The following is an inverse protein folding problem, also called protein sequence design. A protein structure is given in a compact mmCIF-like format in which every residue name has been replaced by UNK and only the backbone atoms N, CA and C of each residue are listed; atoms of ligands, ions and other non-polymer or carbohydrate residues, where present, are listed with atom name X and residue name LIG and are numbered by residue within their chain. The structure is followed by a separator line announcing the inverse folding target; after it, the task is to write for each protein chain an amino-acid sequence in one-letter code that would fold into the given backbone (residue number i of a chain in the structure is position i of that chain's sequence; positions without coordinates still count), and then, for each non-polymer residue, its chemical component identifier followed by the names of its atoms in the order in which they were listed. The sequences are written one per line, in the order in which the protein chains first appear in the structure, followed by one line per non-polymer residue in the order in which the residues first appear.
data_IF_240856826265
#
_entry.id   IF_240856826265
#
_cell.length_a   1.000
_cell.length_b   1.000
_cell.length_c   1.000
_cell.angle_alpha   90.00
_cell.angle_beta   90.00
_cell.angle_gamma   90.00
#
_symmetry.space_group_name_H-M   'P 1'
#
loop_
_entity.id
_entity.type
_entity.pdbx_description
1 polymer ?
#
# COMPACT_ATOMS: atom_id res chain seq x y z
N UNK A 1 -5.04 -33.30 -2.53
CA UNK A 1 -4.27 -32.14 -1.92
C UNK A 1 -4.46 -30.75 -2.87
N UNK A 2 -4.91 -30.21 -2.02
CA UNK A 2 -5.14 -28.53 -2.79
C UNK A 2 -4.53 -27.68 -2.92
N UNK A 3 -3.99 -27.26 -4.01
CA UNK A 3 -3.35 -26.88 -4.99
C UNK A 3 -3.30 -25.33 -4.17
N UNK A 4 -1.83 -25.01 -3.50
CA UNK A 4 -1.35 -22.91 -3.25
C UNK A 4 -1.91 -22.02 -4.27
N UNK A 5 -1.73 -22.59 -5.51
CA UNK A 5 -1.75 -21.92 -6.50
C UNK A 5 -3.19 -21.74 -7.48
N UNK A 6 -4.13 -21.69 -6.57
CA UNK A 6 -5.21 -20.65 -7.16
C UNK A 6 -5.04 -19.48 -7.62
N UNK A 7 -6.48 -19.14 -8.78
CA UNK A 7 -6.68 -18.47 -9.24
C UNK A 7 -6.55 -17.26 -8.25
N UNK A 8 -7.56 -16.94 -7.36
CA UNK A 8 -7.23 -15.72 -6.77
C UNK A 8 -6.13 -15.57 -6.18
N UNK A 9 -5.66 -16.90 -5.25
CA UNK A 9 -4.31 -16.54 -4.88
C UNK A 9 -3.18 -16.02 -5.84
N UNK A 10 -2.64 -16.71 -7.23
CA UNK A 10 -1.56 -16.17 -8.04
C UNK A 10 -2.55 -14.42 -8.38
N UNK A 11 -3.32 -14.29 -8.81
CA UNK A 11 -3.83 -13.08 -9.26
C UNK A 11 -3.39 -12.23 -8.11
N UNK A 12 -3.84 -11.92 -6.71
CA UNK A 12 -2.94 -11.44 -5.33
C UNK A 12 -1.60 -11.12 -5.52
N UNK A 13 -1.33 -12.37 -5.37
CA UNK A 13 0.20 -12.59 -5.26
C UNK A 13 0.90 -11.58 -6.58
N UNK A 14 0.36 -11.70 -7.58
CA UNK A 14 1.32 -11.17 -9.19
C UNK A 14 0.76 -9.47 -8.48
N UNK A 15 -0.04 -9.23 -8.16
CA UNK A 15 -0.85 -7.39 -8.05
C UNK A 15 0.47 -7.25 -7.16
N UNK A 16 0.15 -7.95 -5.55
CA UNK A 16 1.50 -7.30 -4.64
C UNK A 16 2.32 -7.05 -4.76
N UNK A 17 3.12 -8.32 -5.87
CA UNK A 17 4.96 -8.30 -6.38
C UNK A 17 4.58 -6.96 -6.94
N UNK A 18 3.70 -6.83 -8.21
CA UNK A 18 4.23 -5.55 -8.56
C UNK A 18 4.35 -4.01 -8.03
N UNK A 19 2.76 -3.88 -6.76
CA UNK A 19 2.85 -2.95 -6.13
C UNK A 19 4.47 -2.63 -4.90
N UNK A 20 3.98 -3.96 -4.29
CA UNK A 20 5.21 -4.08 -3.38
C UNK A 20 6.89 -3.66 -4.28
N UNK A 21 7.43 -3.65 -5.14
CA UNK A 21 8.47 -3.30 -5.93
C UNK A 21 8.60 -2.29 -6.41
N UNK A 22 7.25 -1.38 -6.94
CA UNK A 22 7.04 -0.09 -7.71
C UNK A 22 7.01 1.06 -6.10
N UNK A 23 6.36 0.43 -4.86
CA UNK A 23 6.28 0.87 -3.86
C UNK A 23 7.75 1.20 -3.25
N UNK A 24 8.37 0.37 -2.94
CA UNK A 24 10.05 0.11 -2.18
C UNK A 24 10.53 0.94 -3.28
N UNK A 25 10.66 1.16 -4.65
CA UNK A 25 11.53 1.94 -5.68
C UNK A 25 11.23 3.37 -5.25
N UNK A 26 10.44 3.42 -5.26
CA UNK A 26 9.08 5.09 -5.06
C UNK A 26 9.56 5.53 -3.94
N UNK A 27 9.69 5.02 -2.69
CA UNK A 27 9.79 5.42 -1.38
C UNK A 27 11.45 5.47 -0.86
N UNK A 28 12.18 4.66 -1.60
CA UNK A 28 13.55 5.05 -1.31
C UNK A 28 13.62 6.23 -2.40
N UNK A 29 13.35 6.58 -3.22
CA UNK A 29 13.67 7.53 -4.20
C UNK A 29 13.07 8.92 -4.14
N UNK A 30 12.01 8.63 -3.00
CA UNK A 30 11.30 9.77 -2.50
C UNK A 30 12.23 10.36 -1.28
N UNK A 31 12.92 9.25 -0.44
CA UNK A 31 13.48 9.87 0.74
C UNK A 31 15.43 10.72 0.19
N UNK A 32 15.42 10.09 -0.97
CA UNK A 32 16.90 10.49 -1.65
C UNK A 32 16.39 11.60 -2.02
N UNK A 33 15.51 11.82 -2.93
CA UNK A 33 15.02 13.17 -3.36
C UNK A 33 14.25 14.47 -2.29
N UNK A 34 14.01 14.09 -1.18
CA UNK A 34 14.37 14.82 0.13
C UNK A 34 15.56 15.48 0.51
N UNK A 35 16.30 14.99 0.71
CA UNK A 35 17.60 15.13 1.29
C UNK A 35 18.65 15.52 0.00
N UNK A 36 18.64 15.67 -1.43
CA UNK A 36 18.92 16.14 -2.05
C UNK A 36 18.32 17.21 -2.94
N UNK A 37 16.96 17.49 -2.12
CA UNK A 37 16.47 18.65 -2.29
C UNK A 37 16.62 20.20 -1.61
N UNK A 38 16.83 19.06 -0.38
CA UNK A 38 16.35 20.28 0.54
C UNK A 38 17.65 20.53 1.63
N UNK A 39 18.74 19.28 1.12
CA UNK A 39 20.24 19.45 1.79
C UNK A 39 20.37 19.86 3.02
N UNK A 40 18.91 19.37 3.91
CA UNK A 40 18.38 18.77 5.29
C UNK A 40 18.42 17.72 5.72
N UNK A 41 19.11 17.30 6.95
CA UNK A 41 18.88 16.33 7.83
C UNK A 41 17.40 16.43 8.45
N UNK A 42 16.98 17.56 8.76
CA UNK A 42 15.62 18.04 9.53
C UNK A 42 14.32 17.94 8.43
N UNK A 43 14.34 17.81 7.18
CA UNK A 43 13.62 17.99 6.30
C UNK A 43 13.05 16.89 5.87
N UNK A 44 14.54 15.85 5.73
CA UNK A 44 14.15 14.02 5.90
C UNK A 44 13.27 14.04 6.89
N UNK A 45 14.09 14.26 8.35
CA UNK A 45 13.09 13.16 9.55
C UNK A 45 11.59 13.91 9.62
N UNK A 46 11.05 15.02 8.88
CA UNK A 46 10.18 15.20 9.04
C UNK A 46 9.17 14.25 7.92
N UNK A 47 9.63 14.63 6.83
CA UNK A 47 9.45 13.32 5.64
C UNK A 47 8.87 11.98 6.18
N UNK A 48 10.12 11.34 6.86
CA UNK A 48 9.93 10.33 7.37
C UNK A 48 8.99 10.18 8.32
N UNK A 49 9.08 10.94 9.48
CA UNK A 49 7.73 11.10 10.34
C UNK A 49 6.73 10.86 9.60
N UNK A 50 6.10 11.65 9.12
CA UNK A 50 4.95 11.97 8.12
C UNK A 50 4.48 10.77 7.66
N UNK A 51 5.33 10.04 7.05
CA UNK A 51 5.27 8.68 6.20
C UNK A 51 4.69 7.36 7.16
N UNK A 52 5.60 7.76 8.46
CA UNK A 52 5.83 6.64 9.41
C UNK A 52 4.60 6.48 10.26
N UNK A 53 4.10 7.84 10.57
CA UNK A 53 3.08 8.82 11.36
C UNK A 53 1.67 7.49 11.33
N UNK A 54 1.28 7.81 9.92
CA UNK A 54 -0.16 6.93 9.63
C UNK A 54 -0.29 5.71 9.94
N UNK A 55 1.07 5.09 9.65
CA UNK A 55 1.46 3.49 9.80
C UNK A 55 1.23 2.77 11.01
N UNK A 56 1.94 3.83 11.80
CA UNK A 56 1.62 3.45 13.64
C UNK A 56 -0.13 3.51 13.68
N UNK A 57 -0.05 4.66 13.53
CA UNK A 57 -2.01 4.62 13.84
C UNK A 57 -2.73 4.02 13.35
N UNK A 58 -2.60 3.65 12.14
CA UNK A 58 -3.76 3.04 11.20
C UNK A 58 -4.23 1.80 11.53
N UNK A 59 -3.31 1.00 12.72
CA UNK A 59 -4.18 -0.48 12.22
C UNK A 59 -4.50 -0.36 13.47
N UNK A 60 -4.72 0.17 14.22
CA UNK A 60 -6.01 0.60 15.47
C UNK A 60 -7.23 1.46 15.14
N UNK A 61 -6.70 1.99 14.40
CA UNK A 61 -8.39 2.75 13.61
C UNK A 61 -8.71 2.24 12.32
N UNK A 62 -7.98 1.30 11.64
CA UNK A 62 -8.23 0.83 10.51
C UNK A 62 -8.83 -0.78 10.70
N UNK A 63 -8.47 -1.69 11.75
CA UNK A 63 -9.51 -2.63 12.44
C UNK A 63 -11.25 -2.87 12.36
N UNK A 64 -11.69 -2.01 12.80
CA UNK A 64 -12.83 -1.78 13.22
C UNK A 64 -13.62 -1.40 11.90
N UNK A 65 -12.90 -0.78 11.07
CA UNK A 65 -13.44 -0.13 10.01
C UNK A 65 -12.97 -1.15 8.35
N UNK A 66 -12.29 -2.05 8.58
CA UNK A 66 -11.67 -2.66 7.63
C UNK A 66 -13.55 -4.30 7.88
N UNK A 67 -13.74 -4.66 9.18
CA UNK A 67 -14.86 -5.52 8.91
C UNK A 67 -15.65 -5.18 8.68
N UNK A 68 -16.14 -4.08 7.99
CA UNK A 68 -17.34 -3.26 7.51
C UNK A 68 -17.06 -3.38 6.10
N UNK A 69 -15.98 -3.20 5.72
CA UNK A 69 -15.99 -2.92 4.11
C UNK A 69 -15.63 -4.26 3.38
N UNK A 70 -15.44 -4.47 1.99
CA UNK A 70 -15.21 -5.23 1.54
C UNK A 70 -13.48 -5.33 1.30
N UNK A 71 -12.65 -6.38 1.83
CA UNK A 71 -11.56 -5.62 2.00
C UNK A 71 -10.79 -5.65 0.27
N UNK A 72 -11.62 -7.24 -0.56
CA UNK A 72 -11.31 -6.92 -2.13
C UNK A 72 -11.28 -5.04 -2.14
N UNK A 73 -12.45 -4.80 -2.01
CA UNK A 73 -12.49 -3.24 -2.94
C UNK A 73 -11.45 -2.47 -2.04
N UNK A 74 -11.57 -2.87 -1.08
CA UNK A 74 -10.64 -1.82 -0.24
C UNK A 74 -9.07 -1.54 -1.10
N UNK A 75 -8.67 -3.27 -1.64
CA UNK A 75 -7.28 -3.73 -1.79
C UNK A 75 -7.65 -2.46 -3.15
N UNK A 76 -8.03 -2.45 -4.32
CA UNK A 76 -7.87 -2.51 -5.71
C UNK A 76 -8.59 -0.86 -5.41
N UNK A 77 -9.02 -0.51 -4.61
CA UNK A 77 -9.74 1.03 -4.45
C UNK A 77 -8.46 1.76 -4.14
N UNK A 78 -7.70 1.37 -3.50
CA UNK A 78 -7.08 1.91 -2.35
C UNK A 78 -5.01 2.10 -3.34
N UNK A 79 -5.02 1.02 -4.46
CA UNK A 79 -4.12 1.14 -5.54
C UNK A 79 -4.39 1.19 -7.12
N UNK A 80 -5.65 2.17 -7.08
CA UNK A 80 -6.25 3.27 -7.98
C UNK A 80 -5.95 4.71 -7.58
N UNK A 81 -6.49 4.60 -6.09
CA UNK A 81 -6.00 6.47 -5.45
C UNK A 81 -4.92 6.14 -5.37
N UNK A 82 -3.57 5.61 -5.24
CA UNK A 82 -1.80 5.47 -5.47
C UNK A 82 -1.29 6.01 -6.52
N UNK A 83 -2.36 4.93 -7.33
CA UNK A 83 -1.82 5.29 -9.09
C UNK A 83 -2.41 7.06 -9.14
N UNK A 84 -3.69 7.08 -9.12
CA UNK A 84 -3.41 9.05 -8.97
C UNK A 84 -2.95 9.71 -8.06
N UNK A 85 -2.67 9.53 -7.09
CA UNK A 85 -1.74 9.94 -6.25
C UNK A 85 0.33 10.26 -6.54
N UNK A 86 0.94 9.12 -7.29
CA UNK A 86 1.78 8.75 -7.47
C UNK A 86 1.43 9.77 -8.80
N UNK A 87 0.85 10.07 -10.02
CA UNK A 87 0.88 10.26 -11.41
C UNK A 87 0.38 12.12 -10.80
N UNK A 88 -0.35 12.63 -10.00
CA UNK A 88 -0.55 14.14 -9.61
C UNK A 88 1.13 14.42 -9.02
N UNK A 89 1.61 13.61 -8.14
CA UNK A 89 3.16 13.88 -7.84
C UNK A 89 4.26 13.92 -9.07
N UNK A 90 4.30 13.53 -9.88
CA UNK A 90 4.77 12.96 -11.21
C UNK A 90 4.82 14.53 -11.56
N UNK A 91 3.18 14.79 -12.09
CA UNK A 91 3.05 15.95 -12.66
C UNK A 91 3.56 16.99 -11.50
N UNK A 92 3.12 17.89 -10.85
CA UNK A 92 3.64 18.81 -9.72
C UNK A 92 5.22 18.87 -10.13
N UNK A 93 5.83 17.44 -10.13
CA UNK A 93 7.27 17.61 -10.25
C UNK A 93 7.63 18.18 -12.13
N UNK A 94 6.98 17.44 -12.88
CA UNK A 94 7.39 17.94 -14.06
C UNK A 94 6.95 19.37 -14.28
N UNK A 95 5.96 20.18 -14.16
CA UNK A 95 5.92 21.74 -13.76
C UNK A 95 6.33 22.65 -13.12
N UNK A 96 7.44 21.64 -12.43
CA UNK A 96 8.44 22.43 -11.60
C UNK A 96 7.52 23.39 -10.37
N UNK A 97 6.63 22.57 -10.18
CA UNK A 97 5.60 22.80 -9.12
C UNK A 97 5.90 22.61 -7.23
N UNK A 98 7.24 21.98 -7.14
CA UNK A 98 7.34 21.55 -6.18
C UNK A 98 7.79 22.97 -5.18
N UNK A 99 6.39 21.94 -3.68
CA UNK A 99 6.88 22.99 -2.82
C UNK A 99 7.45 21.76 -1.55
N UNK A 100 8.10 21.87 -0.23
CA UNK A 100 8.14 20.48 0.45
C UNK A 100 6.77 20.20 1.12
N UNK A 101 6.10 21.55 1.45
CA UNK A 101 5.15 21.07 2.39
C UNK A 101 3.51 20.75 1.99
N UNK A 102 3.87 20.99 0.37
CA UNK A 102 2.73 20.12 -0.38
C UNK A 102 2.85 18.34 -0.61
N UNK A 103 3.87 18.55 -1.06
CA UNK A 103 4.82 17.08 -1.15
C UNK A 103 5.02 16.29 0.53
N UNK A 104 5.05 17.13 1.53
CA UNK A 104 5.01 16.38 3.13
C UNK A 104 3.60 15.89 3.28
N UNK A 105 2.82 17.10 2.80
CA UNK A 105 1.33 16.56 3.17
C UNK A 105 0.53 15.23 1.83
N UNK A 106 0.97 15.39 0.96
CA UNK A 106 0.99 14.33 -0.35
C UNK A 106 1.69 12.73 0.88
N UNK A 107 2.93 13.04 1.07
CA UNK A 107 3.02 11.80 1.41
C UNK A 107 2.57 11.09 2.88
N UNK A 108 2.32 12.23 3.65
CA UNK A 108 1.24 11.66 5.09
C UNK A 108 -0.04 10.56 4.24
N UNK A 109 -0.75 11.43 3.35
CA UNK A 109 -1.88 10.64 2.80
C UNK A 109 -1.32 9.10 1.69
N UNK A 110 -0.14 9.85 1.18
CA UNK A 110 0.50 8.03 0.87
C UNK A 110 0.86 6.96 1.97
N UNK A 111 1.59 7.29 3.26
CA UNK A 111 1.73 6.64 4.40
C UNK A 111 0.34 6.11 4.89
N UNK A 112 -1.12 6.79 4.94
CA UNK A 112 -2.29 6.41 5.31
C UNK A 112 -2.89 5.63 4.28
N UNK A 113 -2.51 6.02 3.03
CA UNK A 113 -3.05 4.67 2.51
C UNK A 113 -2.64 3.64 2.17
N UNK A 114 -0.95 3.54 2.59
CA UNK A 114 -0.29 2.40 2.42
C UNK A 114 -0.38 1.58 3.53
N UNK A 115 -0.55 2.05 4.86
CA UNK A 115 -1.26 1.60 5.90
C UNK A 115 -2.61 0.89 5.73
N UNK A 116 -3.69 1.03 5.28
CA UNK A 116 -4.75 0.93 5.12
C UNK A 116 -5.23 0.02 4.22
N UNK A 117 -3.88 -0.06 2.76
CA UNK A 117 -3.84 -1.14 2.30
C UNK A 117 -3.38 -2.42 2.62
N UNK A 118 -2.30 -2.51 3.76
CA UNK A 118 -1.50 -3.30 4.65
C UNK A 118 -2.71 -4.24 5.48
N UNK A 119 -3.46 -3.39 6.24
CA UNK A 119 -4.59 -3.99 6.85
C UNK A 119 -5.69 -4.90 6.05
N UNK A 120 -5.95 -4.01 5.50
CA UNK A 120 -7.08 -4.74 4.22
C UNK A 120 -6.14 -6.25 3.96
N UNK A 121 -4.74 -6.31 3.30
CA UNK A 121 -4.35 -6.99 2.52
C UNK A 121 -4.25 -8.02 3.56
N UNK A 122 -3.52 -8.10 5.06
CA UNK A 122 -3.29 -9.31 5.87
C UNK A 122 -4.63 -9.79 6.14
N UNK A 123 -5.26 -9.04 6.15
CA UNK A 123 -7.06 -9.43 6.48
C UNK A 123 -7.49 -10.41 5.81
N UNK A 124 -7.12 -10.08 4.13
CA UNK A 124 -7.88 -10.77 2.94
C UNK A 124 -6.93 -11.96 2.21
N UNK A 125 -5.33 -12.06 2.12
CA UNK A 125 -5.03 -12.84 1.69
C UNK A 125 -5.12 -13.87 2.44
N UNK A 126 -4.91 -14.56 3.89
CA UNK A 126 -4.81 -15.50 4.04
C UNK A 126 -6.71 -16.09 3.87
N UNK A 127 -7.65 -15.56 3.72
CA UNK A 127 -8.92 -16.03 2.43
C UNK A 127 -8.64 -16.83 1.20
N UNK A 128 -7.67 -16.45 1.09
CA UNK A 128 -7.40 -16.84 -0.65
C UNK A 128 -6.84 -17.82 -1.20
N UNK A 129 -5.65 -18.62 0.55
CA UNK A 129 -5.25 -19.52 0.90
C UNK A 129 -5.77 -20.98 1.07
N UNK A 130 -5.76 -22.10 0.23
CA UNK A 130 -6.67 -23.03 0.58
C UNK A 130 -5.79 -23.56 1.69
N UNK A 131 -6.62 -24.48 2.35
CA UNK A 131 -6.39 -25.00 3.75
C UNK A 131 -5.38 -26.19 3.61
N UNK A 132 -4.58 -26.09 4.74
CA UNK A 132 -3.66 -26.79 4.77
C UNK A 132 -1.97 -26.12 3.94
N UNK A 133 -2.27 -25.10 3.48
CA UNK A 133 -0.93 -24.37 2.58
C UNK A 133 -0.63 -23.14 3.26
N UNK A 134 -1.11 -22.75 4.69
CA UNK A 134 -0.53 -21.24 5.21
C UNK A 134 0.45 -21.49 5.26
N UNK A 135 1.90 -22.16 5.64
CA UNK A 135 2.96 -21.93 5.58
C UNK A 135 3.57 -21.44 4.42
N UNK A 136 3.19 -22.40 3.68
CA UNK A 136 3.63 -22.17 2.27
C UNK A 136 3.43 -20.90 1.39
N UNK A 137 2.26 -20.20 1.88
CA UNK A 137 1.74 -19.28 1.52
C UNK A 137 2.39 -17.89 1.73
N UNK A 138 2.98 -17.80 3.21
CA UNK A 138 3.48 -16.89 3.92
C UNK A 138 4.77 -17.06 3.31
N UNK A 139 5.44 -18.13 3.36
CA UNK A 139 7.02 -18.45 2.98
C UNK A 139 7.35 -17.61 1.53
N UNK A 140 6.32 -17.59 0.53
CA UNK A 140 6.10 -16.74 -0.79
C UNK A 140 6.12 -15.48 -0.12
N UNK A 141 5.39 -15.14 0.77
CA UNK A 141 5.10 -13.34 0.58
C UNK A 141 6.24 -13.12 1.31
N UNK A 142 7.06 -14.12 2.27
CA UNK A 142 8.18 -13.37 3.27
C UNK A 142 9.53 -13.38 2.15
N UNK A 143 9.36 -14.73 0.92
CA UNK A 143 10.40 -14.52 -0.04
C UNK A 143 10.48 -13.24 -0.75
N UNK A 144 8.95 -12.60 -1.21
CA UNK A 144 8.52 -10.75 -1.47
C UNK A 144 9.31 -10.29 -1.51
N UNK A 145 8.94 -9.96 0.09
CA UNK A 145 9.43 -9.08 0.98
C UNK A 145 10.90 -8.92 1.10
N UNK A 146 11.57 -9.84 1.36
CA UNK A 146 13.24 -10.11 0.75
C UNK A 146 13.41 -9.76 -0.10
N UNK A 147 12.94 -10.00 -1.32
CA UNK A 147 13.42 -9.58 -2.76
C UNK A 147 12.71 -8.00 -3.02
N UNK A 148 11.95 -7.06 -1.85
CA UNK A 148 11.88 -5.58 -2.35
C UNK A 148 12.93 -5.06 -1.84
N UNK A 149 13.83 -5.93 -0.81
CA UNK A 149 14.66 -5.23 -0.46
C UNK A 149 16.09 -4.85 -1.65
N UNK A 150 16.25 -5.51 -2.57
CA UNK A 150 16.78 -5.41 -4.03
C UNK A 150 17.11 -4.25 -4.73
N UNK A 151 15.43 -3.65 -4.25
CA UNK A 151 14.86 -2.52 -5.17
C UNK A 151 15.59 -1.43 -4.49
N UNK A 152 16.07 -1.16 -3.38
CA UNK A 152 16.88 0.06 -2.66
C UNK A 152 18.08 0.05 -3.78
N UNK A 153 18.98 -0.92 -3.93
CA UNK A 153 20.14 0.05 -4.98
C UNK A 153 19.53 0.44 -6.48
N UNK A 154 18.43 -0.69 -7.03
CA UNK A 154 18.01 -0.40 -8.34
C UNK A 154 17.03 1.18 -8.31
N UNK A 155 16.42 1.19 -6.85
CA UNK A 155 15.93 2.97 -6.91
C UNK A 155 17.18 3.93 -7.01
N UNK A 156 18.41 3.56 -6.49
CA UNK A 156 19.41 4.57 -6.29
C UNK A 156 19.68 4.82 -7.87
N UNK A 157 19.85 4.07 -8.67
CA UNK A 157 20.52 3.82 -9.97
C UNK A 157 19.58 4.45 -10.85
N UNK A 158 18.12 3.97 -10.71
CA UNK A 158 17.34 4.49 -11.76
C UNK A 158 16.83 6.52 -11.24
N UNK A 159 16.94 6.60 -9.85
CA UNK A 159 16.67 8.08 -9.48
C UNK A 159 17.96 9.03 -10.26
N UNK A 160 19.00 8.49 -10.18
CA UNK A 160 19.85 9.37 -10.50
C UNK A 160 20.29 9.12 -12.20
N UNK A 161 19.59 8.27 -13.03
CA UNK A 161 20.04 8.19 -14.29
C UNK A 161 18.41 8.73 -15.37
N UNK A 162 17.64 8.33 -14.82
CA UNK A 162 15.89 8.26 -15.23
C UNK A 162 15.39 9.85 -14.70
N UNK A 163 15.22 10.29 -13.27
CA UNK A 163 15.45 11.22 -12.22
C UNK A 163 13.77 10.64 -11.68
N UNK A 164 13.25 11.57 -11.18
CA UNK A 164 12.62 11.41 -9.81
C UNK A 164 11.13 11.40 -10.79
N UNK A 165 10.74 12.04 -11.69
CA UNK A 165 9.78 11.98 -12.11
C UNK A 165 9.13 10.95 -12.83
N UNK A 166 10.16 10.47 -13.65
CA UNK A 166 10.07 8.77 -14.20
C UNK A 166 9.80 7.66 -13.34
N UNK A 167 10.03 7.69 -12.09
CA UNK A 167 10.04 7.14 -10.75
C UNK A 167 8.60 6.89 -10.53
N UNK A 168 8.05 8.31 -10.26
CA UNK A 168 6.65 8.23 -9.80
C UNK A 168 5.69 7.98 -10.89
N UNK A 169 6.09 7.78 -12.07
CA UNK A 169 5.45 7.67 -13.46
C UNK A 169 5.55 5.72 -13.70
N UNK A 170 6.60 5.20 -13.34
CA UNK A 170 6.85 3.93 -13.47
C UNK A 170 5.87 3.28 -11.92
N UNK A 171 5.95 4.40 -10.44
CA UNK A 171 5.45 3.62 -9.83
C UNK A 171 3.56 3.88 -9.48
N UNK A 172 3.74 4.66 -10.36
CA UNK A 172 2.05 5.06 -10.44
C UNK A 172 1.27 3.83 -11.45
N UNK A 173 2.05 3.48 -12.62
CA UNK A 173 2.16 2.43 -13.81
C UNK A 173 1.72 0.81 -12.95
N UNK A 174 2.98 0.71 -11.49
CA UNK A 174 3.11 -0.43 -11.04
C UNK A 174 1.09 -0.45 -10.39
N UNK A 175 1.05 0.51 -9.15
CA UNK A 175 -0.32 0.43 -8.99
C UNK A 175 -1.58 0.18 -9.67
N UNK A 176 -1.40 0.80 -10.79
CA UNK A 176 -2.63 1.05 -11.85
C UNK A 176 -3.07 -0.79 -12.44
N UNK A 177 -1.05 -1.21 -12.91
CA UNK A 177 -1.15 -2.96 -12.81
C UNK A 177 -1.98 -3.44 -11.91
N UNK A 178 -1.37 -3.50 -10.37
CA UNK A 178 -1.91 -4.22 -9.42
C UNK A 178 -3.46 -4.13 -9.13
N UNK A 179 -3.86 -3.34 -9.12
CA UNK A 179 -5.22 -2.79 -9.37
C UNK A 179 -6.25 -3.10 -10.37
N UNK A 180 -5.53 -3.31 -11.43
CA UNK A 180 -6.37 -4.00 -12.67
C UNK A 180 -6.24 -5.60 -12.32
N UNK A 181 -4.84 -6.50 -11.87
CA UNK A 181 -5.04 -7.14 -11.61
C UNK A 181 -6.23 -8.15 -10.23
N UNK A 182 -6.08 -7.27 -9.29
CA UNK A 182 -6.98 -7.62 -7.87
C UNK A 182 -8.47 -7.23 -8.53
N UNK A 183 -9.03 -6.12 -9.61
CA UNK A 183 -10.55 -6.66 -9.59
C UNK A 183 -10.70 -7.83 -10.17
N UNK A 184 -10.14 -8.59 -10.82
CA UNK A 184 -9.82 -9.92 -11.53
C UNK A 184 -10.32 -10.89 -10.39
N UNK A 185 -9.84 -10.96 -9.27
CA UNK A 185 -10.01 -11.52 -7.89
C UNK A 185 -11.76 -11.81 -7.91
N UNK A 186 -12.23 -13.67 -7.88
CA UNK A 186 -13.65 -13.48 -7.42
C UNK A 186 -13.81 -13.50 -6.53
N UNK A 187 -15.13 -12.55 -6.10
CA UNK A 187 -16.11 -12.41 -4.51
C UNK A 187 -15.63 -13.69 -3.89
N UNK A 188 -14.57 -13.76 -2.79
CA UNK A 188 -14.51 -14.94 -1.89
C UNK A 188 -15.37 -14.68 -0.86
N UNK A 189 -15.88 -13.42 -0.29
CA UNK A 189 -16.23 -12.44 1.01
C UNK A 189 -17.20 -13.12 0.88
N UNK A 190 -18.36 -14.48 1.51
CA UNK A 190 -19.38 -14.91 1.07
C UNK A 190 -20.20 -14.09 2.09
N UNK A 191 -22.08 -13.82 1.72
CA UNK A 191 -22.55 -12.64 1.88
C UNK A 191 -22.95 -12.31 2.92
N UNK A 192 -22.15 -12.89 4.67
CA UNK A 192 -21.77 -12.11 5.39
C UNK A 192 -21.32 -10.65 5.56
N UNK A 193 -20.57 -9.99 4.39
CA UNK A 193 -19.80 -9.13 4.29
C UNK A 193 -21.14 -7.71 4.51
N UNK A 194 -22.20 -7.97 4.34
CA UNK A 194 -23.65 -6.98 3.98
C UNK A 194 -24.22 -7.29 5.39
N UNK A 195 -23.56 -7.23 6.44
CA UNK A 195 -24.31 -7.03 7.74
C UNK A 195 -24.38 -5.68 7.75
N UNK A 196 -25.24 -4.63 7.01
CA UNK A 196 -25.98 -3.64 6.90
C UNK A 196 -26.44 -2.53 8.24
N UNK A 197 -25.66 -2.82 9.45
CA UNK A 197 -25.61 -2.02 10.49
C UNK A 197 -25.41 -0.46 10.14
N UNK A 198 -26.44 0.62 10.72
CA UNK A 198 -25.81 1.62 10.65
C UNK A 198 -24.79 2.45 11.26
N UNK A 199 -23.98 2.85 10.55
CA UNK A 199 -23.21 3.47 11.04
C UNK A 199 -23.86 4.15 12.66
N UNK A 200 -23.40 3.81 13.61
CA UNK A 200 -23.21 4.67 14.97
C UNK A 200 -22.01 5.09 15.00
N UNK A 201 -21.74 6.05 15.50
CA UNK A 201 -20.21 6.50 16.01
C UNK A 201 -19.88 5.74 17.34
N UNK A 202 -20.92 5.71 18.27
CA UNK A 202 -20.78 5.00 19.25
C UNK A 202 -20.35 3.51 19.17
N UNK A 203 -20.65 2.87 18.40
CA UNK A 203 -20.70 1.91 17.47
C UNK A 203 -18.67 1.39 17.45
N UNK A 204 -18.50 2.34 16.72
CA UNK A 204 -17.10 2.38 16.22
C UNK A 204 -16.71 2.66 17.43
N UNK A 205 -16.83 3.43 18.11
CA UNK A 205 -15.62 3.35 19.42
C UNK A 205 -15.71 2.01 20.65
N UNK A 206 -17.18 1.82 20.73
CA UNK A 206 -17.05 0.75 21.07
C UNK A 206 -16.22 -0.75 20.61
N UNK A 207 -16.05 -1.00 19.52
CA UNK A 207 -15.62 -1.83 18.99
C UNK A 207 -14.03 -1.78 18.97
N UNK A 208 -13.53 -0.51 18.90
CA UNK A 208 -12.16 0.27 19.15
C UNK A 208 -11.87 -0.33 20.66
N UNK A 209 -12.69 -0.13 21.69
CA UNK A 209 -12.65 -0.53 23.13
C UNK A 209 -12.50 -1.85 23.48
N UNK A 210 -12.65 -2.51 22.49
CA UNK A 210 -12.80 -4.19 22.71
C UNK A 210 -12.04 -4.69 22.22
N UNK A 211 -11.11 -4.18 21.00
CA UNK A 211 -10.29 -4.72 20.30
C UNK A 211 -8.97 -4.04 21.19
N UNK A 212 -8.90 -3.17 21.97
CA UNK A 212 -7.89 -2.66 22.47
C UNK A 212 -7.13 -3.65 24.07
N UNK A 213 -8.67 -4.32 24.62
CA UNK A 213 -8.43 -5.35 25.70
C UNK A 213 -7.78 -6.37 25.50
#
# INVERSE_FOLDING_TARGET
MNRLWTKNYTIITIGSVVSMLGNSMAGFAMSLFVLDYTQSPLYYAIYMFLYTLPQIAAPVLAGPLMDRFSRRRTIYMLDFASTAIYALLAGLMHFGLFSFWAFASITFIIGTIHSAYTVAFESFYPMLVSEGNYIKAYSVLSTLETLVLVMIPVSTFLYKTVGMVWLMLINSACFCTAAIFETQISDVEGKNGQSGSKYTFGGYMEDMKEGMR
#
